data_IF_282866663387
#
_entry.id   IF_282866663387
#
_cell.length_a   1.000
_cell.length_b   1.000
_cell.length_c   1.000
_cell.angle_alpha   90.00
_cell.angle_beta   90.00
_cell.angle_gamma   90.00
#
_symmetry.space_group_name_H-M   'P 1'
#
loop_
_entity.id
_entity.type
_entity.pdbx_description
1 polymer ?
#
# COMPACT_ATOMS: atom_id res chain seq x y z
N UNK A 1 -5.85 -19.34 -8.60
CA UNK A 1 -6.83 -18.08 -8.34
C UNK A 1 -6.71 -18.13 -6.79
N UNK A 2 -6.83 -19.30 -6.47
CA UNK A 2 -7.12 -19.67 -4.81
C UNK A 2 -5.87 -19.02 -4.26
N UNK A 3 -4.56 -18.29 -4.57
CA UNK A 3 -3.61 -18.22 -3.61
C UNK A 3 -3.92 -16.58 -3.21
N UNK A 4 -4.77 -16.11 -3.51
CA UNK A 4 -4.73 -14.65 -3.59
C UNK A 4 -5.51 -13.98 -2.25
N UNK A 5 -6.70 -15.37 -1.47
CA UNK A 5 -7.69 -14.61 -0.75
C UNK A 5 -8.03 -15.81 0.45
N UNK A 6 -6.55 -16.56 0.65
CA UNK A 6 -7.10 -17.34 2.16
C UNK A 6 -5.73 -17.10 3.58
N UNK A 7 -6.23 -16.56 4.02
CA UNK A 7 -5.64 -16.54 5.26
C UNK A 7 -5.90 -17.28 6.43
N UNK A 8 -6.87 -18.34 6.03
CA UNK A 8 -7.29 -19.01 6.92
C UNK A 8 -6.90 -20.28 6.36
N UNK A 9 -6.25 -21.46 7.28
CA UNK A 9 -6.03 -22.98 6.49
C UNK A 9 -6.83 -23.79 7.69
N UNK A 10 -7.84 -24.63 7.16
CA UNK A 10 -8.68 -25.29 7.59
C UNK A 10 -9.18 -25.46 9.19
N UNK A 11 -9.10 -26.40 9.88
CA UNK A 11 -9.44 -25.80 11.20
C UNK A 11 -8.77 -25.00 12.78
N UNK A 12 -7.62 -24.30 12.18
CA UNK A 12 -6.68 -23.61 12.36
C UNK A 12 -7.27 -22.17 12.63
N UNK A 13 -7.92 -21.22 13.80
CA UNK A 13 -7.98 -20.36 13.80
C UNK A 13 -7.01 -19.02 13.42
N UNK A 14 -5.38 -19.63 13.30
CA UNK A 14 -4.73 -18.36 12.81
C UNK A 14 -4.82 -18.40 11.35
N UNK A 15 -4.66 -16.93 11.05
CA UNK A 15 -4.50 -16.21 10.33
C UNK A 15 -2.97 -16.61 9.23
N UNK A 16 -3.59 -17.22 8.25
CA UNK A 16 -2.81 -17.40 7.41
C UNK A 16 -2.09 -16.30 6.22
N UNK A 17 -0.58 -16.19 7.02
CA UNK A 17 0.10 -14.59 5.79
C UNK A 17 0.65 -14.95 4.60
N UNK A 18 0.33 -16.06 3.82
CA UNK A 18 0.78 -16.28 2.13
C UNK A 18 -0.74 -15.32 1.42
N UNK A 19 0.09 -15.46 0.66
CA UNK A 19 -0.50 -14.81 -0.52
C UNK A 19 0.26 -13.29 -0.89
N UNK A 20 -0.50 -12.50 -2.28
CA UNK A 20 -0.43 -11.41 -2.83
C UNK A 20 -1.21 -10.06 -1.65
N UNK A 21 -2.33 -10.55 -1.10
CA UNK A 21 -3.62 -9.61 -0.84
C UNK A 21 -3.56 -10.34 0.47
N UNK A 22 -4.00 -9.06 1.35
CA UNK A 22 -4.53 -9.81 2.96
C UNK A 22 -6.23 -9.87 2.93
N UNK A 23 -7.02 -10.27 4.14
CA UNK A 23 -8.25 -10.94 4.07
C UNK A 23 -9.11 -9.96 3.22
N UNK A 24 -8.43 -8.43 3.43
CA UNK A 24 -9.54 -6.99 3.21
C UNK A 24 -9.22 -7.03 1.88
N UNK A 25 -8.79 -7.85 0.91
CA UNK A 25 -8.26 -7.66 -0.58
C UNK A 25 -7.03 -6.28 -0.54
N UNK A 26 -6.36 -5.56 0.66
CA UNK A 26 -5.25 -5.12 0.85
C UNK A 26 -4.14 -5.42 -0.14
N UNK A 27 -3.43 -4.92 -1.10
CA UNK A 27 -2.50 -5.33 -1.87
C UNK A 27 -1.25 -5.50 -0.85
N UNK A 28 -0.72 -6.74 -0.55
CA UNK A 28 1.02 -6.45 0.49
C UNK A 28 2.06 -5.96 -0.69
N UNK A 29 3.40 -5.97 0.57
CA UNK A 29 4.57 -5.60 -0.82
C UNK A 29 4.60 -6.43 -1.81
N UNK A 30 4.56 -7.97 -1.76
CA UNK A 30 4.75 -9.18 -2.86
C UNK A 30 3.85 -8.81 -3.87
N UNK A 31 2.69 -8.36 -3.97
CA UNK A 31 1.76 -7.66 -4.69
C UNK A 31 2.69 -6.50 -5.51
N UNK A 32 3.33 -5.86 -5.24
CA UNK A 32 4.04 -4.74 -6.07
C UNK A 32 5.38 -5.88 -6.71
N UNK A 33 5.30 -6.25 -6.06
CA UNK A 33 7.08 -6.83 -6.47
C UNK A 33 6.69 -7.90 -7.77
N UNK A 34 5.37 -8.61 -7.87
CA UNK A 34 5.15 -9.58 -8.83
C UNK A 34 4.29 -8.26 -9.87
N UNK A 35 3.52 -7.21 -9.52
CA UNK A 35 3.04 -5.66 -10.53
C UNK A 35 4.48 -5.61 -11.12
N UNK A 36 6.14 -5.52 -10.67
CA UNK A 36 6.92 -5.12 -11.35
C UNK A 36 7.70 -5.86 -12.47
N UNK A 37 6.95 -7.30 -12.59
CA UNK A 37 7.42 -7.97 -13.57
C UNK A 37 7.05 -7.78 -14.91
N UNK A 38 5.78 -6.95 -14.92
CA UNK A 38 5.06 -6.62 -15.95
C UNK A 38 6.06 -5.69 -16.90
N UNK A 39 5.48 -5.89 -18.10
CA UNK A 39 5.96 -4.60 -18.80
C UNK A 39 5.61 -3.18 -18.87
N UNK A 40 6.50 -2.40 -18.87
CA UNK A 40 6.55 -0.86 -18.68
C UNK A 40 5.36 -0.27 -20.00
N UNK A 41 4.03 -1.16 -20.53
CA UNK A 41 3.58 -0.61 -21.48
C UNK A 41 1.97 -0.16 -20.52
N UNK A 42 1.43 0.47 -21.56
CA UNK A 42 -0.11 0.72 -20.52
C UNK A 42 -0.79 0.10 -21.51
N UNK A 43 -2.09 -0.80 -21.01
CA UNK A 43 -2.92 -1.73 -21.95
C UNK A 43 -3.74 -1.09 -20.51
N UNK A 44 -4.90 -0.43 -21.65
CA UNK A 44 -6.31 0.24 -21.17
C UNK A 44 -7.20 -0.89 -20.58
N UNK A 45 -7.65 -2.32 -21.05
CA UNK A 45 -7.36 -3.37 -20.63
C UNK A 45 -7.51 -3.67 -19.15
N UNK A 46 -5.88 -3.71 -18.78
CA UNK A 46 -5.36 -3.95 -18.03
C UNK A 46 -5.37 -2.95 -16.66
N UNK A 47 -5.79 -2.36 -15.35
CA UNK A 47 -5.85 -1.94 -14.53
C UNK A 47 -4.58 -2.20 -13.99
N UNK A 48 -3.47 -1.79 -14.07
CA UNK A 48 -2.26 -1.51 -13.32
C UNK A 48 -1.30 -2.65 -14.35
N UNK A 49 -1.67 -2.05 -15.42
CA UNK A 49 -0.77 -1.52 -16.62
C UNK A 49 0.29 -0.57 -16.00
N UNK A 50 1.18 -0.68 -17.54
CA UNK A 50 2.41 0.53 -17.45
C UNK A 50 3.34 0.74 -16.63
N UNK A 51 4.11 2.02 -16.76
CA UNK A 51 4.88 2.06 -15.84
C UNK A 51 4.82 2.10 -14.09
N UNK A 52 5.57 1.36 -13.29
CA UNK A 52 5.27 2.22 -12.05
C UNK A 52 6.89 1.79 -11.10
N UNK A 53 6.49 2.18 -10.00
CA UNK A 53 7.75 2.20 -9.40
C UNK A 53 7.03 2.34 -7.63
N UNK A 54 7.40 1.69 -6.26
CA UNK A 54 7.13 1.31 -5.60
C UNK A 54 7.84 1.43 -4.30
N UNK A 55 8.03 1.54 -3.08
CA UNK A 55 8.46 1.71 -2.04
C UNK A 55 8.11 1.03 -1.44
N UNK A 56 8.58 -0.38 -0.95
CA UNK A 56 8.63 -1.00 0.11
C UNK A 56 8.89 -0.65 1.62
N UNK A 57 8.68 0.72 1.88
CA UNK A 57 9.44 1.05 3.13
C UNK A 57 8.51 1.61 4.16
N UNK A 58 7.87 1.69 5.58
CA UNK A 58 7.51 2.55 6.15
C UNK A 58 7.63 3.41 6.90
N UNK A 59 8.66 3.83 6.73
CA UNK A 59 9.61 4.92 7.87
C UNK A 59 9.19 5.09 9.09
N UNK A 60 9.04 4.11 9.93
CA UNK A 60 8.65 3.97 11.09
C UNK A 60 9.89 3.28 12.00
N UNK A 61 10.17 3.44 13.36
CA UNK A 61 11.22 3.71 14.71
C UNK A 61 11.38 1.81 13.85
N UNK A 62 10.69 0.95 13.62
CA UNK A 62 10.81 -0.19 13.81
C UNK A 62 11.59 -0.74 11.88
N UNK A 63 11.71 0.13 11.13
CA UNK A 63 12.32 -0.08 9.68
C UNK A 63 13.30 0.04 9.93
N UNK A 64 13.89 -1.00 8.89
CA UNK A 64 15.31 -1.12 8.61
C UNK A 64 15.71 0.08 7.93
N UNK A 65 17.28 0.12 7.89
CA UNK A 65 17.75 0.97 7.09
C UNK A 65 17.73 1.43 5.44
N UNK A 66 17.98 -0.20 5.05
CA UNK A 66 17.23 -0.43 3.20
C UNK A 66 16.75 -0.54 3.08
N UNK A 67 16.02 0.83 2.16
CA UNK A 67 14.90 0.96 1.40
C UNK A 67 15.22 -0.23 0.04
N UNK A 68 13.86 -0.61 0.51
CA UNK A 68 13.36 -1.59 -0.88
C UNK A 68 12.56 -0.98 -1.83
N UNK A 69 12.68 -1.39 -3.07
CA UNK A 69 11.83 -0.18 -3.97
C UNK A 69 11.27 -1.45 -5.51
N UNK A 70 10.26 -1.42 -5.64
CA UNK A 70 9.83 -2.54 -7.00
C UNK A 70 9.80 -1.42 -8.16
N UNK A 71 10.03 -2.07 -9.24
CA UNK A 71 9.85 -1.16 -10.41
C UNK A 71 10.19 -1.27 -11.37
N UNK A 72 8.96 -1.67 -12.65
CA UNK A 72 9.72 -2.00 -14.24
C UNK A 72 10.07 -1.32 -15.01
N UNK A 73 10.75 0.40 -14.80
CA UNK A 73 10.88 0.93 -15.40
C UNK A 73 12.61 0.83 -15.33
N UNK A 74 13.51 1.66 -16.42
CA UNK A 74 14.56 1.46 -16.81
C UNK A 74 15.84 1.88 -15.65
N UNK A 75 15.18 3.11 -14.99
CA UNK A 75 15.82 3.69 -13.94
C UNK A 75 15.36 3.97 -12.29
N UNK A 76 15.38 3.86 -11.43
CA UNK A 76 14.87 4.34 -10.44
C UNK A 76 16.16 5.92 -9.70
N UNK A 77 15.26 6.53 -9.78
CA UNK A 77 15.72 8.17 -8.06
C UNK A 77 15.24 7.57 -7.44
N UNK A 78 16.13 7.04 -6.29
CA UNK A 78 14.91 7.86 -4.40
C UNK A 78 16.07 8.18 -3.76
N UNK A 79 15.24 9.59 -3.42
CA UNK A 79 15.40 10.66 -2.62
C UNK A 79 14.88 10.65 -1.41
N UNK A 80 15.58 10.68 -0.23
CA UNK A 80 15.61 10.63 1.09
C UNK A 80 15.35 12.41 1.72
N UNK A 81 14.22 12.85 1.87
CA UNK A 81 14.24 14.17 2.23
C UNK A 81 14.26 15.10 1.14
N UNK A 82 13.68 16.58 1.68
CA UNK A 82 14.12 17.43 0.49
C UNK A 82 15.45 18.02 0.44
N UNK A 83 15.57 18.21 -0.64
CA UNK A 83 17.14 18.21 -0.89
C UNK A 83 18.41 17.27 -0.47
N UNK A 84 17.73 16.12 0.45
CA UNK A 84 18.57 15.12 0.79
C UNK A 84 19.64 13.84 -0.47
N UNK A 85 20.06 13.12 -0.09
CA UNK A 85 20.94 12.59 -0.88
C UNK A 85 20.17 11.76 -1.71
N UNK A 86 20.62 11.28 -3.38
CA UNK A 86 20.19 10.64 -4.13
C UNK A 86 20.50 10.05 -4.43
N UNK A 87 19.77 8.33 -4.66
CA UNK A 87 20.29 7.67 -4.83
C UNK A 87 19.93 6.81 -6.02
N UNK A 88 20.60 6.27 -6.95
CA UNK A 88 20.16 5.97 -8.52
C UNK A 88 20.44 4.57 -9.06
N UNK A 89 19.48 3.65 -9.11
CA UNK A 89 19.78 2.40 -9.68
C UNK A 89 19.25 2.38 -11.23
N UNK A 90 20.47 1.88 -12.43
CA UNK A 90 19.87 1.75 -13.48
C UNK A 90 20.12 -0.14 -14.14
N UNK A 91 18.99 -0.27 -14.29
CA UNK A 91 18.34 -1.84 -14.16
C UNK A 91 19.56 -2.41 -15.64
N UNK A 92 20.03 -3.71 -15.59
CA UNK A 92 21.22 -4.38 -16.20
C UNK A 92 20.07 -5.08 -17.12
N UNK A 93 19.71 -5.01 -18.42
CA UNK A 93 19.00 -5.46 -19.20
C UNK A 93 19.09 -6.70 -19.68
N UNK A 94 20.81 -7.20 -19.46
CA UNK A 94 21.24 -8.63 -19.81
C UNK A 94 21.23 -9.37 -18.91
N UNK A 95 20.83 -8.89 -17.31
CA UNK A 95 20.76 -9.93 -16.20
C UNK A 95 19.71 -10.82 -16.62
N UNK A 96 20.21 -12.14 -16.26
CA UNK A 96 19.02 -13.38 -16.05
C UNK A 96 18.44 -13.79 -15.06
N UNK A 97 17.40 -13.99 -15.24
CA UNK A 97 16.37 -14.03 -13.86
C UNK A 97 15.32 -13.27 -14.46
N UNK A 98 14.75 -12.41 -13.01
CA UNK A 98 13.25 -11.80 -13.49
C UNK A 98 13.68 -10.30 -13.86
N UNK A 99 12.56 -10.31 -14.55
CA UNK A 99 12.57 -9.40 -15.58
C UNK A 99 13.08 -7.73 -15.05
N UNK A 100 12.47 -7.70 -13.96
CA UNK A 100 12.91 -6.81 -12.59
C UNK A 100 12.76 -6.78 -11.49
N UNK A 101 14.13 -7.13 -10.95
CA UNK A 101 15.31 -7.76 -9.80
C UNK A 101 14.29 -6.50 -8.84
N UNK A 102 14.09 -6.97 -7.54
CA UNK A 102 13.93 -6.10 -6.27
C UNK A 102 15.38 -5.16 -6.36
N UNK A 103 15.29 -3.95 -6.06
CA UNK A 103 15.92 -3.09 -5.77
C UNK A 103 16.14 -2.69 -4.25
N UNK A 104 17.61 -2.68 -3.53
CA UNK A 104 17.69 -2.74 -2.72
C UNK A 104 18.76 -1.37 -2.04
N UNK A 105 18.29 -0.68 -1.74
CA UNK A 105 19.12 0.84 -1.62
C UNK A 105 19.58 0.63 0.12
N UNK A 106 20.74 0.38 -0.05
CA UNK A 106 21.79 -0.08 1.39
C UNK A 106 21.60 1.44 2.70
N UNK A 107 21.36 1.58 3.91
CA UNK A 107 21.78 2.52 4.61
C UNK A 107 21.17 4.02 4.36
N UNK A 108 19.90 4.01 3.77
CA UNK A 108 19.52 5.08 3.42
C UNK A 108 18.91 5.96 4.65
N UNK A 109 17.76 4.95 4.92
CA UNK A 109 16.91 5.43 6.06
C UNK A 109 17.81 5.44 7.57
N UNK A 110 17.51 6.07 8.51
CA UNK A 110 17.99 6.53 9.80
C UNK A 110 16.75 7.50 10.33
N UNK A 111 15.70 6.65 11.54
CA UNK A 111 14.65 7.26 12.05
C UNK A 111 15.90 8.58 12.99
N UNK A 112 16.76 8.10 13.43
CA UNK A 112 17.33 9.39 14.10
C UNK A 112 17.44 10.76 13.47
N UNK A 113 17.90 10.32 12.20
CA UNK A 113 18.03 11.65 11.08
C UNK A 113 16.87 12.16 11.23
N UNK A 114 15.90 11.50 10.71
CA UNK A 114 14.54 11.51 9.75
C UNK A 114 13.54 12.36 11.27
N UNK A 115 13.82 12.10 12.50
CA UNK A 115 13.29 12.28 13.84
C UNK A 115 14.07 13.96 13.63
N UNK A 116 15.18 13.88 13.93
CA UNK A 116 16.13 15.50 13.78
C UNK A 116 15.70 16.41 12.90
N UNK A 117 16.03 15.79 11.71
CA UNK A 117 15.24 16.74 10.36
C UNK A 117 13.62 17.32 10.12
N UNK A 118 12.90 16.56 11.14
CA UNK A 118 11.53 16.52 11.30
C UNK A 118 11.10 17.72 12.62
N UNK A 119 12.01 17.90 13.17
CA UNK A 119 12.00 18.85 13.87
C UNK A 119 12.19 20.37 13.83
N UNK A 120 13.43 20.29 13.12
CA UNK A 120 13.77 21.50 11.94
C UNK A 120 12.89 22.22 10.50
N UNK A 121 12.70 20.58 10.21
CA UNK A 121 12.09 21.48 8.80
C UNK A 121 10.35 21.00 8.51
N UNK A 122 10.01 21.48 7.58
CA UNK A 122 8.35 21.57 7.23
C UNK A 122 7.54 20.17 7.43
N UNK A 123 7.11 20.00 8.01
CA UNK A 123 6.66 18.08 7.83
C UNK A 123 6.55 17.74 6.42
N UNK A 124 6.51 18.45 5.75
CA UNK A 124 5.73 17.87 3.80
C UNK A 124 7.37 17.64 3.33
N UNK A 125 8.63 18.33 4.23
CA UNK A 125 9.80 18.09 4.09
C UNK A 125 10.96 16.52 3.87
N UNK A 126 9.79 15.75 4.97
CA UNK A 126 10.02 14.90 5.53
C UNK A 126 9.48 13.34 4.42
N UNK A 127 10.10 13.06 3.81
CA UNK A 127 9.91 11.67 2.85
C UNK A 127 10.75 10.72 2.39
N UNK A 128 10.33 9.28 1.75
CA UNK A 128 10.88 8.78 0.95
C UNK A 128 10.34 8.90 -0.23
N UNK A 129 10.96 9.47 -1.55
CA UNK A 129 10.37 9.87 -3.03
C UNK A 129 11.34 8.64 -3.94
N UNK A 130 10.51 7.77 -4.77
CA UNK A 130 11.06 7.21 -5.50
C UNK A 130 10.40 7.58 -7.00
N UNK A 131 11.44 7.75 -8.01
CA UNK A 131 11.39 8.17 -9.46
C UNK A 131 11.35 6.77 -10.19
N UNK A 132 10.44 6.67 -10.88
CA UNK A 132 11.05 5.86 -12.14
C UNK A 132 10.91 6.18 -13.45
N UNK A 133 12.01 6.06 -14.18
CA UNK A 133 12.46 6.44 -15.54
C UNK A 133 12.64 6.08 -16.69
N UNK A 134 12.07 6.22 -17.84
CA UNK A 134 12.38 5.13 -18.94
C UNK A 134 12.87 6.60 -20.15
N UNK A 135 13.58 5.87 -20.62
CA UNK A 135 14.09 6.95 -21.82
C UNK A 135 15.02 8.50 -20.84
N UNK A 136 15.19 8.65 -19.78
CA UNK A 136 15.33 9.77 -18.94
C UNK A 136 14.58 10.54 -18.75
N UNK A 137 13.33 9.82 -19.25
CA UNK A 137 12.01 11.21 -18.29
C UNK A 137 11.35 10.22 -17.01
N UNK A 138 10.96 10.97 -16.37
CA UNK A 138 10.05 10.25 -15.15
C UNK A 138 8.78 10.04 -15.35
N UNK A 139 8.26 8.46 -15.29
CA UNK A 139 7.30 8.11 -15.58
C UNK A 139 6.58 7.64 -14.75
N UNK A 140 6.69 7.58 -13.48
CA UNK A 140 6.23 6.49 -12.34
C UNK A 140 6.76 7.37 -11.27
N UNK A 141 6.06 7.59 -10.05
CA UNK A 141 6.59 8.37 -8.80
C UNK A 141 5.67 7.73 -7.54
N UNK A 142 6.48 7.49 -6.55
CA UNK A 142 5.87 6.71 -5.11
C UNK A 142 6.62 7.60 -4.52
N UNK A 143 5.66 8.22 -3.07
CA UNK A 143 6.21 9.02 -1.96
C UNK A 143 5.86 8.29 -0.57
N UNK A 144 6.36 8.13 -0.01
CA UNK A 144 6.31 7.91 1.38
C UNK A 144 6.75 8.59 2.69
N UNK A 145 6.03 8.85 3.67
CA UNK A 145 5.54 9.71 4.43
C UNK A 145 6.24 9.37 5.40
N UNK A 146 6.75 9.99 6.70
CA UNK A 146 6.61 9.14 8.04
C UNK A 146 5.25 9.08 8.63
N UNK A 147 4.92 7.66 9.45
CA UNK A 147 3.96 7.53 9.93
C UNK A 147 3.61 8.34 11.25
N UNK A 148 2.54 9.22 11.27
CA UNK A 148 2.16 9.87 12.34
C UNK A 148 1.39 9.28 13.25
N UNK A 149 0.76 10.12 13.97
CA UNK A 149 -0.37 9.75 15.11
C UNK A 149 -1.76 9.45 14.22
N UNK A 150 -2.67 8.77 14.86
CA UNK A 150 -4.00 8.74 14.12
C UNK A 150 -4.90 9.83 14.26
N UNK A 151 -5.41 10.33 13.14
CA UNK A 151 -5.79 11.38 13.10
C UNK A 151 -7.31 11.87 12.52
N UNK A 152 -7.54 10.80 11.67
CA UNK A 152 -8.31 10.32 10.69
C UNK A 152 -8.67 9.16 10.45
N UNK A 153 -10.11 9.06 9.71
CA UNK A 153 -10.77 8.07 9.17
C UNK A 153 -10.83 8.04 7.45
N UNK A 154 -10.16 7.21 6.67
CA UNK A 154 -10.62 7.11 5.58
C UNK A 154 -11.68 6.26 5.02
N UNK A 155 -12.83 6.63 4.36
CA UNK A 155 -13.79 5.76 3.83
C UNK A 155 -13.69 5.72 2.27
N UNK A 156 -13.73 4.43 1.68
CA UNK A 156 -14.20 4.38 0.15
C UNK A 156 -15.25 3.14 0.07
N UNK A 157 -15.18 3.19 -1.22
CA UNK A 157 -16.15 1.71 -1.81
C UNK A 157 -15.23 0.91 -2.37
N UNK A 158 -15.51 -0.31 -2.10
CA UNK A 158 -14.49 -1.66 -2.57
C UNK A 158 -16.24 -1.90 -3.93
N UNK A 159 -15.95 -1.15 -4.92
CA UNK A 159 -16.99 -1.45 -5.93
C UNK A 159 -16.18 -2.36 -7.08
N UNK A 160 -14.68 -1.96 -7.67
CA UNK A 160 -14.17 -2.64 -8.70
C UNK A 160 -14.48 -1.93 -9.69
N UNK A 161 -14.90 -0.62 -9.75
CA UNK A 161 -15.36 0.31 -10.70
C UNK A 161 -16.99 0.13 -11.07
N UNK A 162 -17.30 -0.86 -10.53
CA UNK A 162 -19.11 -1.21 -10.71
C UNK A 162 -20.04 -0.46 -10.31
N UNK A 163 -20.71 0.16 -10.76
CA UNK A 163 -21.60 1.66 -10.74
C UNK A 163 -23.07 0.52 -9.78
N UNK A 164 -23.12 0.81 -8.26
CA UNK A 164 -23.93 0.33 -7.36
C UNK A 164 -25.41 0.50 -8.19
N UNK A 165 -26.26 -0.27 -8.25
CA UNK A 165 -27.90 0.00 -8.50
C UNK A 165 -28.51 -0.58 -7.97
N UNK A 166 -29.71 0.55 -7.73
CA UNK A 166 -30.63 0.81 -6.32
C UNK A 166 -31.95 0.06 -6.66
N UNK A 167 -31.39 -1.44 -6.94
CA UNK A 167 -32.65 -2.46 -7.38
C UNK A 167 -33.29 -3.32 -6.15
N UNK A 168 -32.31 -3.23 -4.60
CA UNK A 168 -32.52 -4.15 -3.69
C UNK A 168 -32.03 -5.55 -3.81
N UNK A 169 -30.87 -5.51 -4.75
CA UNK A 169 -30.07 -6.94 -4.46
C UNK A 169 -28.85 -6.63 -4.76
N UNK A 170 -28.21 -5.69 -5.04
CA UNK A 170 -26.77 -5.22 -5.23
C UNK A 170 -26.36 -4.99 -3.97
N UNK A 171 -25.12 -4.66 -3.31
CA UNK A 171 -24.16 -3.97 -2.25
C UNK A 171 -23.05 -4.05 -2.67
N UNK A 172 -22.49 -3.15 -2.02
CA UNK A 172 -21.23 -2.61 -1.79
C UNK A 172 -20.40 -2.63 -0.49
N UNK A 173 -19.27 -2.97 -0.64
CA UNK A 173 -18.34 -3.28 0.83
C UNK A 173 -17.57 -1.80 0.65
N UNK A 174 -18.14 -1.28 2.39
CA UNK A 174 -17.59 0.42 2.14
C UNK A 174 -16.19 -0.80 3.83
N UNK A 175 -15.47 0.05 3.04
CA UNK A 175 -13.97 0.36 3.77
C UNK A 175 -13.73 0.81 4.52
N UNK A 176 -13.25 1.48 6.00
CA UNK A 176 -12.80 2.26 7.33
C UNK A 176 -11.47 1.97 7.35
N UNK A 177 -10.89 3.03 7.30
CA UNK A 177 -9.49 2.61 7.58
C UNK A 177 -8.85 3.84 8.25
N UNK A 178 -8.26 3.65 9.72
CA UNK A 178 -7.81 4.41 10.77
C UNK A 178 -6.55 5.11 10.09
N UNK A 179 -6.71 6.80 9.77
CA UNK A 179 -5.39 6.94 9.17
C UNK A 179 -4.38 7.99 10.08
N UNK A 180 -3.58 8.48 9.82
CA UNK A 180 -2.64 9.74 9.83
C UNK A 180 -2.93 11.09 9.18
N UNK A 181 -2.19 12.21 9.62
CA UNK A 181 -2.60 13.74 9.03
C UNK A 181 -2.38 13.60 7.27
N UNK A 182 -1.64 11.97 7.03
CA UNK A 182 -0.52 12.39 5.71
C UNK A 182 -1.63 11.31 4.98
N UNK A 183 -2.33 10.62 5.59
CA UNK A 183 -3.32 9.60 4.78
C UNK A 183 -2.78 8.00 4.97
N UNK A 184 -1.65 8.45 6.16
CA UNK A 184 -0.87 6.69 6.08
C UNK A 184 -1.84 5.54 6.95
N UNK A 185 -2.12 4.62 6.64
CA UNK A 185 -3.46 3.69 7.22
C UNK A 185 -2.35 2.77 8.41
N UNK A 186 -2.69 3.56 9.77
CA UNK A 186 -2.70 2.95 11.07
C UNK A 186 -2.77 0.84 10.95
N UNK A 187 -2.35 0.25 10.61
CA UNK A 187 -2.56 -1.15 10.35
C UNK A 187 -2.58 -1.97 11.70
N UNK A 188 -1.53 -1.36 12.88
CA UNK A 188 -1.71 -1.83 14.43
C UNK A 188 -2.33 -0.78 15.31
N UNK A 189 -3.84 -0.52 14.83
CA UNK A 189 -4.86 -0.19 16.04
C UNK A 189 -6.28 -0.92 16.36
N UNK A 190 -6.80 -0.44 17.65
CA UNK A 190 -7.82 -1.13 18.17
C UNK A 190 -8.39 -0.23 18.30
N UNK A 191 -8.94 1.01 17.64
CA UNK A 191 -10.20 1.67 17.47
C UNK A 191 -11.34 0.93 17.42
N UNK A 192 -12.64 1.54 17.76
CA UNK A 192 -13.94 0.64 17.04
C UNK A 192 -14.63 1.52 16.40
N UNK A 193 -14.88 1.37 15.08
CA UNK A 193 -15.47 2.20 14.22
C UNK A 193 -16.77 1.64 14.21
N UNK A 194 -17.92 2.91 14.14
CA UNK A 194 -19.06 3.02 14.03
C UNK A 194 -19.60 3.48 12.97
N UNK A 195 -20.42 2.31 11.97
CA UNK A 195 -20.76 2.82 10.96
C UNK A 195 -22.28 3.23 10.84
N UNK A 196 -22.94 4.52 10.34
CA UNK A 196 -24.15 4.85 10.40
C UNK A 196 -24.41 5.00 8.56
N UNK A 197 -25.69 4.92 8.31
CA UNK A 197 -26.05 5.03 7.21
C UNK A 197 -27.36 5.90 7.32
N UNK A 198 -27.33 7.15 6.10
CA UNK A 198 -28.19 7.83 5.95
C UNK A 198 -29.23 7.84 4.64
N UNK A 199 -30.57 7.61 4.53
CA UNK A 199 -31.03 7.24 3.37
C UNK A 199 -31.47 5.99 2.84
N UNK A 200 -31.88 5.60 1.59
CA UNK A 200 -33.02 4.13 1.39
C UNK A 200 -31.76 2.88 1.40
N UNK A 201 -30.31 3.02 1.87
CA UNK A 201 -29.97 1.75 2.02
C UNK A 201 -29.76 1.55 3.27
N UNK A 202 -29.28 -0.03 3.44
CA UNK A 202 -29.04 -0.46 4.96
C UNK A 202 -27.94 -1.44 5.17
N UNK A 203 -27.33 -1.13 6.25
CA UNK A 203 -26.23 -2.17 6.74
C UNK A 203 -26.26 -3.37 6.83
N UNK A 204 -26.03 -4.19 6.21
CA UNK A 204 -26.21 -5.50 5.96
C UNK A 204 -25.08 -6.30 6.88
N UNK A 205 -24.19 -5.70 7.93
CA UNK A 205 -23.60 -5.82 9.13
C UNK A 205 -23.74 -5.18 10.59
N UNK A 206 -22.96 -5.87 11.79
CA UNK A 206 -23.45 -5.14 13.04
C UNK A 206 -22.73 -3.70 12.29
N UNK A 207 -23.52 -2.36 13.24
CA UNK A 207 -22.61 -1.14 12.59
C UNK A 207 -21.64 -0.54 13.86
N UNK A 208 -21.26 -1.79 14.54
CA UNK A 208 -19.74 -1.88 15.29
C UNK A 208 -18.53 -2.62 14.68
N UNK A 209 -17.52 -1.80 14.36
CA UNK A 209 -16.71 -3.06 13.93
C UNK A 209 -15.20 -2.67 14.71
N UNK A 210 -14.22 -3.23 15.21
CA UNK A 210 -12.93 -3.26 15.66
C UNK A 210 -11.67 -2.81 14.82
N UNK A 211 -11.47 -1.64 14.37
CA UNK A 211 -10.20 -1.34 13.82
C UNK A 211 -8.96 -1.77 13.77
N UNK A 212 -9.16 -3.55 13.85
CA UNK A 212 -7.46 -4.49 13.96
C UNK A 212 -7.59 -4.82 12.49
N UNK A 213 -6.32 -4.96 12.01
CA UNK A 213 -5.90 -5.69 11.17
C UNK A 213 -5.86 -7.19 10.76
N UNK A 214 -6.57 -8.05 11.83
CA UNK A 214 -6.20 -9.27 11.83
C UNK A 214 -7.95 -10.03 11.87
N UNK A 215 -8.53 -9.10 12.50
CA UNK A 215 -10.32 -9.59 12.24
C UNK A 215 -11.63 -8.54 12.11
N UNK A 216 -12.43 -8.69 10.80
CA UNK A 216 -13.45 -7.64 11.07
C UNK A 216 -13.57 -8.33 9.67
N UNK A 217 -14.12 -9.37 9.73
CA UNK A 217 -15.54 -10.17 8.23
C UNK A 217 -16.33 -10.57 9.99
N UNK A 218 -17.69 -10.05 9.82
CA UNK A 218 -18.60 -10.79 10.56
C UNK A 218 -18.67 -11.65 9.18
N UNK A 219 -18.69 -12.90 9.69
CA UNK A 219 -19.06 -14.20 8.96
C UNK A 219 -20.02 -13.73 9.67
N UNK A 220 -21.18 -14.38 7.92
CA UNK A 220 -22.68 -14.94 8.29
C UNK A 220 -22.85 -16.05 9.04
N UNK A 221 -22.79 -16.15 10.49
CA UNK A 221 -23.04 -17.63 11.74
C UNK A 221 -24.64 -17.52 11.21
N UNK A 222 -25.03 -18.60 10.38
CA UNK A 222 -26.31 -18.96 10.48
C UNK A 222 -27.13 -18.67 11.75
#
# INVERSE_FOLDING_TARGET
SEMCIRDRRGYHPDPFYGGLMDVFRQPKYSYYMFMAQRPAVKNDRNAGSGPMVYIAHEMTPFSGKDVTVYSNCDEVRLTFNKGGKTYTYKKDKNRPGMPSPVITFPDVYDFMVDKAFSRTQKQDDVYLLAEGLIDGKVVATHKVVPARRPEKILLWMDNEGTDLKADGFDFVTVVAAVADKNGNIKRLNNYNIRFSIEGEGRLLGGPGVLACLLYTSPSPRD
#
